data_IF_425999476241
#
_entry.id   IF_425999476241
#
_cell.length_a   1.000
_cell.length_b   1.000
_cell.length_c   1.000
_cell.angle_alpha   90.00
_cell.angle_beta   90.00
_cell.angle_gamma   90.00
#
_symmetry.space_group_name_H-M   'P 1'
#
loop_
_entity.id
_entity.type
_entity.pdbx_description
1 polymer ?
#
# COMPACT_ATOMS: atom_id res chain seq x y z
N UNK A 1 22.71 9.33 2.22
CA UNK A 1 21.20 8.75 1.64
C UNK A 1 20.20 9.81 2.61
N UNK A 2 19.26 10.74 2.17
CA UNK A 2 18.20 11.15 3.19
C UNK A 2 17.74 9.83 3.19
N UNK A 3 17.18 8.78 4.24
CA UNK A 3 16.12 8.36 4.40
C UNK A 3 15.04 9.37 4.62
N UNK A 4 13.84 8.96 4.05
CA UNK A 4 12.74 9.64 4.57
C UNK A 4 11.99 8.84 5.63
N UNK A 5 11.65 9.15 6.85
CA UNK A 5 10.97 8.26 7.84
C UNK A 5 9.67 8.35 7.25
N UNK A 6 8.86 7.07 7.95
CA UNK A 6 7.74 6.37 7.52
C UNK A 6 6.53 7.63 8.32
N UNK A 7 6.88 8.57 8.70
CA UNK A 7 5.94 9.89 9.39
C UNK A 7 6.03 10.57 7.77
N UNK A 8 7.43 11.37 7.40
CA UNK A 8 7.81 11.94 5.74
C UNK A 8 6.73 11.41 4.58
N UNK A 9 6.29 10.28 4.42
CA UNK A 9 5.82 9.39 3.59
C UNK A 9 4.42 9.84 3.57
N UNK A 10 4.04 9.15 4.95
CA UNK A 10 2.46 9.74 5.20
C UNK A 10 1.93 11.07 4.92
N UNK A 11 2.97 11.94 5.29
CA UNK A 11 2.56 13.41 5.33
C UNK A 11 2.67 13.53 3.59
N UNK A 12 3.82 13.58 3.02
CA UNK A 12 3.63 13.52 2.08
C UNK A 12 2.27 13.10 0.99
N UNK A 13 2.45 11.58 1.31
CA UNK A 13 1.40 10.74 0.48
C UNK A 13 -0.09 11.17 0.97
N UNK A 14 -0.49 12.03 2.19
CA UNK A 14 -1.55 12.46 2.44
C UNK A 14 -1.56 13.79 1.83
N UNK A 15 -0.78 14.76 1.43
CA UNK A 15 -0.59 15.80 1.10
C UNK A 15 -1.29 15.72 -0.34
N UNK A 16 -0.38 14.53 -1.24
CA UNK A 16 -0.71 15.04 -2.50
C UNK A 16 -2.25 14.29 -2.56
N UNK A 17 -2.61 13.36 -1.81
CA UNK A 17 -4.05 13.16 -2.04
C UNK A 17 -5.06 14.44 -1.48
N UNK A 18 -5.10 14.91 -0.46
CA UNK A 18 -5.95 16.29 -0.39
C UNK A 18 -5.52 16.62 -1.49
N UNK A 19 -4.58 17.27 -2.10
CA UNK A 19 -4.01 18.29 -3.08
C UNK A 19 -5.42 17.52 -4.42
N UNK A 20 -5.27 16.43 -4.63
CA UNK A 20 -5.79 15.85 -5.82
C UNK A 20 -7.72 15.78 -5.72
N UNK A 21 -8.17 15.31 -4.09
CA UNK A 21 -9.37 15.73 -3.81
C UNK A 21 -9.79 16.77 -3.67
N UNK A 22 -8.97 17.97 -3.73
CA UNK A 22 -9.52 19.62 -3.05
C UNK A 22 -10.52 19.31 -1.71
N UNK A 23 -11.69 19.88 -2.32
CA UNK A 23 -12.87 20.41 -1.50
C UNK A 23 -13.49 19.15 -0.85
N UNK A 24 -13.28 18.06 -1.84
CA UNK A 24 -13.90 16.88 -1.35
C UNK A 24 -13.44 15.98 -0.30
N UNK A 25 -12.61 16.33 -0.12
CA UNK A 25 -11.14 15.21 0.86
C UNK A 25 -11.77 14.53 1.84
N UNK A 26 -12.46 15.29 2.79
CA UNK A 26 -12.69 14.86 4.09
C UNK A 26 -14.17 14.44 3.72
N UNK A 27 -14.76 14.12 2.47
CA UNK A 27 -16.42 13.16 2.68
C UNK A 27 -15.47 12.40 1.87
N UNK A 28 -14.38 12.00 1.35
CA UNK A 28 -14.29 10.92 0.22
C UNK A 28 -13.37 10.22 1.11
N UNK A 29 -13.86 8.67 1.34
CA UNK A 29 -13.35 7.25 2.08
C UNK A 29 -12.87 6.42 1.03
N UNK A 30 -12.86 6.23 -0.37
CA UNK A 30 -12.15 5.78 -1.09
C UNK A 30 -11.26 6.80 -2.08
N UNK A 31 -10.23 6.52 -2.19
CA UNK A 31 -9.14 7.01 -3.36
C UNK A 31 -10.03 6.94 -4.87
N UNK A 32 -10.23 7.30 -5.98
CA UNK A 32 -10.20 7.20 -7.30
C UNK A 32 -8.40 7.05 -7.40
N UNK A 33 -7.92 6.15 -7.41
CA UNK A 33 -6.42 6.09 -7.17
C UNK A 33 -6.17 5.93 -9.13
N UNK A 34 -7.49 5.56 -10.02
CA UNK A 34 -7.08 5.49 -11.17
C UNK A 34 -7.31 7.44 -11.91
N UNK A 35 -8.21 8.05 -11.30
CA UNK A 35 -7.46 9.23 -11.68
C UNK A 35 -6.45 9.87 -11.10
N UNK A 36 -6.18 9.95 -10.01
CA UNK A 36 -5.27 10.45 -9.25
C UNK A 36 -4.29 10.25 -10.36
N UNK A 37 -4.08 8.63 -10.97
CA UNK A 37 -2.51 8.46 -11.70
C UNK A 37 -2.98 9.37 -12.63
N UNK A 38 -3.71 9.28 -13.56
CA UNK A 38 -4.11 9.99 -14.91
C UNK A 38 -4.61 10.74 -14.91
N UNK A 39 -5.04 11.18 -14.16
CA UNK A 39 -5.55 13.07 -14.09
C UNK A 39 -4.71 14.15 -13.65
N UNK A 40 -4.30 13.49 -12.10
CA UNK A 40 -3.71 13.98 -11.33
C UNK A 40 -1.71 14.65 -11.65
N UNK A 41 -1.16 12.97 -11.94
CA UNK A 41 0.17 12.88 -12.34
C UNK A 41 0.11 13.07 -13.62
N UNK A 42 -0.76 12.60 -13.99
CA UNK A 42 -0.41 12.99 -16.21
C UNK A 42 0.20 11.41 -16.27
N UNK A 43 0.18 10.12 -15.87
CA UNK A 43 0.51 9.21 -16.16
C UNK A 43 -0.31 8.48 -16.98
N UNK A 44 0.13 7.70 -18.51
CA UNK A 44 -0.62 6.82 -18.90
C UNK A 44 -0.92 5.71 -17.92
N UNK A 45 -1.90 5.35 -17.78
CA UNK A 45 -2.14 3.36 -17.22
C UNK A 45 -2.78 2.57 -18.65
N UNK A 46 -1.80 1.66 -18.49
CA UNK A 46 -2.13 0.46 -19.11
C UNK A 46 -2.57 -1.05 -19.16
N UNK A 47 -3.43 -1.64 -19.26
CA UNK A 47 -3.63 -3.57 -18.89
C UNK A 47 -3.21 -4.00 -20.15
N UNK A 48 -2.66 -4.92 -19.38
CA UNK A 48 -1.60 -5.46 -20.63
C UNK A 48 -1.96 -6.69 -20.02
N UNK A 49 -1.69 -8.40 -20.75
CA UNK A 49 -1.57 -9.08 -20.21
C UNK A 49 0.04 -10.16 -20.39
N UNK A 50 0.62 -9.82 -19.27
CA UNK A 50 1.88 -10.13 -19.14
C UNK A 50 2.28 -11.40 -19.26
N UNK A 51 3.19 -11.78 -19.87
CA UNK A 51 4.33 -13.10 -20.64
C UNK A 51 5.57 -13.26 -19.81
N UNK A 52 5.68 -12.37 -18.48
CA UNK A 52 7.14 -12.91 -17.86
C UNK A 52 7.06 -14.17 -17.39
N UNK A 53 7.97 -14.62 -16.80
CA UNK A 53 7.88 -15.79 -15.96
C UNK A 53 7.96 -15.94 -14.82
N UNK A 54 8.30 -14.67 -14.08
CA UNK A 54 8.01 -14.23 -12.67
C UNK A 54 6.54 -13.84 -13.06
N UNK A 55 5.36 -14.52 -12.62
CA UNK A 55 3.79 -14.55 -12.18
C UNK A 55 3.61 -13.57 -11.19
N UNK A 56 4.22 -13.06 -10.41
CA UNK A 56 4.21 -12.53 -9.06
C UNK A 56 4.32 -10.73 -9.44
N UNK A 57 4.85 -10.91 -10.29
CA UNK A 57 5.30 -9.38 -11.21
C UNK A 57 3.73 -9.26 -12.25
N UNK A 58 2.77 -8.70 -11.31
CA UNK A 58 1.29 -7.45 -11.74
C UNK A 58 1.30 -6.29 -12.05
N UNK A 59 2.52 -5.57 -11.71
CA UNK A 59 2.63 -4.38 -11.99
C UNK A 59 3.89 -3.64 -13.03
N UNK A 60 4.11 -2.76 -13.51
CA UNK A 60 5.41 -2.22 -14.21
C UNK A 60 5.36 -0.65 -14.54
N UNK A 61 6.26 0.12 -14.04
CA UNK A 61 6.21 1.77 -14.36
C UNK A 61 7.51 1.47 -15.52
N UNK A 62 7.34 2.05 -17.07
CA UNK A 62 7.98 2.30 -17.37
C UNK A 62 9.79 2.88 -17.49
N UNK A 63 10.57 2.98 -17.85
CA UNK A 63 11.27 3.73 -18.11
C UNK A 63 11.61 4.30 -19.07
N UNK A 64 11.01 3.64 -19.81
CA UNK A 64 11.65 3.95 -21.55
C UNK A 64 12.75 3.27 -22.46
N UNK A 65 12.72 1.45 -21.46
CA UNK A 65 13.96 1.31 -22.59
C UNK A 65 13.86 -0.13 -22.00
N UNK A 66 13.31 -0.10 -21.21
CA UNK A 66 13.20 -2.03 -20.72
C UNK A 66 11.99 -2.21 -21.24
N UNK A 67 12.37 -3.52 -21.66
CA UNK A 67 11.03 -4.18 -22.58
C UNK A 67 10.17 -4.77 -21.42
N UNK A 68 8.87 -5.08 -21.83
CA UNK A 68 8.35 -5.60 -20.60
C UNK A 68 7.78 -6.58 -21.75
N UNK A 69 7.70 -8.20 -21.26
CA UNK A 69 6.83 -9.44 -22.26
C UNK A 69 5.75 -9.48 -21.71
N UNK A 70 4.83 -9.30 -22.57
CA UNK A 70 3.17 -8.73 -23.16
C UNK A 70 2.62 -9.99 -23.86
N UNK A 71 1.05 -10.55 -23.54
CA UNK A 71 0.89 -11.30 -24.98
C UNK A 71 -0.38 -9.76 -25.93
N UNK A 72 0.08 -10.06 -26.88
CA UNK A 72 -0.51 -9.40 -28.01
C UNK A 72 -1.06 -10.18 -28.92
N UNK A 73 -2.57 -10.52 -29.43
CA UNK A 73 -3.12 -10.98 -30.13
C UNK A 73 -2.63 -12.10 -30.13
N UNK A 74 -2.68 -12.76 -29.20
CA UNK A 74 -2.21 -14.74 -28.32
C UNK A 74 -0.73 -14.83 -28.87
N UNK A 75 0.09 -13.67 -28.95
CA UNK A 75 1.61 -14.52 -29.26
C UNK A 75 2.35 -13.29 -27.89
N UNK A 76 3.68 -13.44 -27.15
CA UNK A 76 4.14 -13.61 -26.30
C UNK A 76 5.26 -12.55 -27.44
N UNK A 77 5.48 -10.91 -26.53
CA UNK A 77 6.45 -9.93 -27.46
C UNK A 77 6.70 -9.21 -26.83
N UNK A 78 8.06 -8.17 -26.56
CA UNK A 78 8.38 -7.71 -26.19
C UNK A 78 8.17 -6.14 -26.24
N UNK A 79 7.79 -5.72 -25.60
CA UNK A 79 7.49 -4.07 -25.61
C UNK A 79 7.88 -3.19 -24.78
N UNK A 80 8.46 -2.08 -25.73
CA UNK A 80 9.22 -0.88 -25.29
C UNK A 80 7.87 0.19 -24.70
N UNK A 81 7.50 0.62 -23.10
CA UNK A 81 6.47 1.23 -23.19
C UNK A 81 7.20 2.77 -22.86
N UNK A 82 6.52 4.18 -23.46
CA UNK A 82 7.09 5.23 -23.18
C UNK A 82 7.42 5.87 -21.68
N UNK A 83 8.70 6.47 -21.01
CA UNK A 83 8.84 6.61 -19.57
C UNK A 83 7.59 6.96 -18.90
N UNK A 84 7.06 7.22 -17.87
CA UNK A 84 6.17 6.71 -16.74
C UNK A 84 5.07 6.42 -17.16
N UNK A 85 4.64 5.40 -18.01
CA UNK A 85 3.27 4.62 -18.26
C UNK A 85 3.94 3.63 -17.03
N UNK A 86 2.63 3.74 -16.79
CA UNK A 86 2.30 2.07 -15.78
C UNK A 86 0.92 1.13 -15.87
N UNK A 87 1.74 0.00 -16.65
CA UNK A 87 1.05 -1.17 -17.36
C UNK A 87 0.79 -2.27 -16.11
N UNK A 88 -0.49 -2.58 -16.17
CA UNK A 88 -1.47 -3.35 -14.86
C UNK A 88 -1.33 -4.84 -15.53
N UNK A 89 -1.36 -5.85 -15.06
CA UNK A 89 -1.76 -6.94 -15.28
C UNK A 89 -3.05 -6.87 -15.50
N UNK A 90 -3.51 -7.59 -17.06
CA UNK A 90 -5.34 -7.55 -17.12
C UNK A 90 -6.28 -8.05 -16.55
N UNK A 91 -5.39 -9.19 -16.13
CA UNK A 91 -6.50 -10.02 -15.18
C UNK A 91 -6.81 -9.19 -13.95
N UNK A 92 -6.06 -8.50 -13.64
CA UNK A 92 -6.49 -7.54 -12.28
C UNK A 92 -7.86 -6.61 -12.68
N UNK A 93 -8.43 -6.36 -13.88
CA UNK A 93 -9.49 -5.64 -14.17
C UNK A 93 -10.74 -6.39 -13.86
N UNK A 94 -10.44 -7.46 -13.42
CA UNK A 94 -11.77 -8.22 -12.59
C UNK A 94 -12.18 -7.46 -11.16
N UNK A 95 -13.54 -7.46 -11.12
CA UNK A 95 -14.15 -6.99 -10.11
C UNK A 95 -13.38 -7.46 -8.71
N UNK A 96 -13.57 -8.87 -8.58
CA UNK A 96 -13.01 -9.34 -7.11
C UNK A 96 -11.64 -9.24 -7.26
N UNK A 97 -10.75 -8.40 -8.15
CA UNK A 97 -9.32 -7.99 -7.94
C UNK A 97 -9.27 -6.49 -7.60
N UNK A 98 -10.48 -6.31 -7.24
CA UNK A 98 -10.51 -4.32 -7.59
C UNK A 98 -9.38 -3.85 -6.56
N UNK A 99 -9.18 -4.62 -4.96
CA UNK A 99 -8.09 -3.93 -4.53
C UNK A 99 -6.98 -4.26 -4.76
N UNK A 100 -6.69 -5.44 -5.16
CA UNK A 100 -4.93 -5.88 -5.63
C UNK A 100 -4.94 -4.93 -6.23
N UNK A 101 -5.88 -4.37 -7.63
CA UNK A 101 -5.64 -3.62 -8.86
C UNK A 101 -5.11 -2.26 -8.27
N UNK A 102 -6.10 -1.77 -7.43
CA UNK A 102 -5.99 -0.25 -6.94
C UNK A 102 -4.34 -0.23 -6.09
N UNK A 103 -3.85 -1.64 -5.09
CA UNK A 103 -3.07 -0.77 -4.62
C UNK A 103 -1.72 -0.94 -5.49
N UNK A 104 -1.53 -2.44 -6.53
CA UNK A 104 -0.58 -2.43 -7.37
C UNK A 104 -0.60 -1.03 -8.43
N UNK A 105 -1.91 -0.08 -8.38
CA UNK A 105 -1.91 0.81 -9.19
C UNK A 105 -0.75 2.52 -8.28
N UNK A 106 -1.92 2.16 -6.99
CA UNK A 106 -0.85 3.16 -6.14
C UNK A 106 0.82 2.47 -6.26
N UNK A 107 1.20 1.59 -5.51
CA UNK A 107 2.27 1.42 -5.88
C UNK A 107 3.36 1.39 -6.79
N UNK A 108 3.32 1.20 -7.82
CA UNK A 108 3.67 2.13 -8.78
C UNK A 108 3.53 3.59 -9.45
N UNK A 109 2.50 4.04 -8.85
CA UNK A 109 2.60 5.77 -8.63
C UNK A 109 3.89 5.80 -7.40
N UNK A 110 3.59 5.35 -6.21
CA UNK A 110 4.86 5.30 -5.66
C UNK A 110 6.18 5.04 -5.75
N UNK A 111 6.97 4.25 -6.85
CA UNK A 111 7.46 4.60 -7.56
C UNK A 111 7.70 5.61 -8.37
N UNK A 112 7.04 6.17 -9.34
CA UNK A 112 7.10 7.50 -10.00
C UNK A 112 7.55 8.41 -9.19
N UNK A 113 7.04 8.72 -7.66
CA UNK A 113 6.91 9.97 -6.85
C UNK A 113 8.19 9.67 -5.95
N UNK A 114 9.03 8.88 -5.85
CA UNK A 114 9.79 8.45 -4.94
C UNK A 114 11.21 8.79 -5.84
N UNK A 115 10.96 8.29 -6.94
CA UNK A 115 12.22 8.25 -8.08
C UNK A 115 12.07 10.02 -8.03
N UNK A 116 10.95 10.97 -8.37
CA UNK A 116 11.42 12.63 -8.76
C UNK A 116 11.79 13.11 -7.00
N UNK A 117 11.35 12.47 -5.86
CA UNK A 117 11.83 12.87 -4.73
C UNK A 117 13.01 13.00 -4.59
N UNK A 118 13.72 11.84 -4.90
CA UNK A 118 14.91 11.00 -3.94
C UNK A 118 15.70 11.85 -5.44
N UNK A 119 15.27 12.14 -6.48
CA UNK A 119 16.26 12.21 -7.75
C UNK A 119 16.67 13.72 -7.35
N UNK A 120 15.90 14.93 -7.12
CA UNK A 120 15.75 15.66 -6.55
C UNK A 120 16.63 16.01 -5.20
N UNK A 121 16.45 15.01 -4.19
CA UNK A 121 17.31 14.84 -3.02
C UNK A 121 18.64 14.73 -3.31
N UNK A 122 19.00 13.89 -4.21
CA UNK A 122 20.40 13.55 -4.75
C UNK A 122 21.13 14.39 -5.43
N UNK A 123 20.26 15.32 -6.08
CA UNK A 123 20.64 16.35 -7.04
C UNK A 123 21.53 17.21 -5.39
N UNK A 124 21.22 17.31 -4.69
CA UNK A 124 21.72 17.93 -3.33
C UNK A 124 22.83 17.36 -2.48
N UNK A 125 23.27 16.40 -3.26
CA UNK A 125 23.88 15.11 -2.54
C UNK A 125 24.76 14.54 -3.55
N UNK A 126 25.41 14.78 -4.31
CA UNK A 126 26.52 14.42 -5.17
C UNK A 126 27.55 13.96 -4.44
N UNK A 127 27.32 12.43 -4.11
CA UNK A 127 28.61 11.72 -3.84
C UNK A 127 29.31 12.07 -2.73
N UNK A 128 28.79 10.39 -1.83
CA UNK A 128 29.71 10.30 -0.54
C UNK A 128 30.30 8.80 -1.40
N UNK A 129 31.44 9.11 -2.03
CA UNK A 129 32.01 7.92 -3.28
C UNK A 129 32.75 7.03 -2.86
N UNK A 130 32.76 6.55 -1.20
CA UNK A 130 33.96 5.93 -0.49
C UNK A 130 33.26 4.04 -0.13
N UNK A 131 32.28 4.05 -0.31
CA UNK A 131 31.59 2.91 -0.20
C UNK A 131 31.54 1.36 -0.74
N UNK A 132 32.18 0.60 -0.97
CA UNK A 132 32.36 -0.64 -1.48
C UNK A 132 31.19 -1.58 -0.98
N UNK A 133 30.36 -1.29 -1.92
CA UNK A 133 29.21 -1.80 -1.56
C UNK A 133 28.88 -3.50 -2.19
N UNK A 134 29.11 -4.50 -1.07
CA UNK A 134 28.56 -5.90 -1.08
C UNK A 134 26.85 -6.44 -2.09
N UNK A 135 27.18 -7.73 -2.60
CA UNK A 135 26.03 -7.65 -3.25
C UNK A 135 24.85 -7.91 -2.38
N UNK A 136 24.95 -8.27 -1.40
CA UNK A 136 24.05 -8.16 -0.20
C UNK A 136 23.88 -7.23 0.47
N UNK A 137 24.90 -6.18 0.53
CA UNK A 137 24.31 -4.62 0.56
C UNK A 137 22.97 -4.07 -0.70
N UNK A 138 23.20 -4.88 -1.46
CA UNK A 138 22.35 -4.65 -2.65
C UNK A 138 20.57 -4.78 -2.31
N UNK A 139 20.89 -5.95 -2.39
CA UNK A 139 19.49 -6.99 -2.20
C UNK A 139 19.01 -5.90 -0.75
N UNK A 140 19.54 -5.56 0.27
CA UNK A 140 18.92 -5.10 1.15
C UNK A 140 18.77 -3.95 1.05
N UNK A 141 19.47 -3.37 0.37
CA UNK A 141 19.23 -1.83 -0.16
C UNK A 141 17.67 -1.93 -1.37
N UNK A 142 17.85 -3.02 -1.73
CA UNK A 142 16.55 -3.00 -2.59
C UNK A 142 15.12 -3.31 -1.59
N UNK A 143 15.50 -4.32 -1.26
CA UNK A 143 14.12 -4.80 -0.23
C UNK A 143 13.67 -3.19 0.88
N UNK A 144 15.03 -2.84 1.10
CA UNK A 144 14.16 -1.48 2.16
C UNK A 144 13.86 -0.16 0.64
N UNK A 145 14.32 0.22 0.33
CA UNK A 145 13.50 0.79 -0.79
C UNK A 145 12.22 0.16 -1.20
N UNK A 146 11.76 -1.12 -1.35
CA UNK A 146 10.28 -1.51 -2.02
C UNK A 146 9.01 -1.32 -0.29
N UNK A 147 10.28 -1.46 0.26
CA UNK A 147 9.34 -1.27 1.62
C UNK A 147 8.71 0.07 1.70
N UNK A 148 9.35 1.08 1.19
CA UNK A 148 9.13 2.93 0.97
C UNK A 148 8.26 2.69 0.32
N UNK A 149 8.45 2.44 -1.07
CA UNK A 149 7.19 2.35 -2.11
C UNK A 149 6.27 1.52 -1.30
N UNK A 150 5.76 0.53 -0.91
CA UNK A 150 5.14 0.20 -0.26
C UNK A 150 3.92 1.07 0.83
N UNK A 151 5.24 1.73 1.25
CA UNK A 151 4.62 2.92 2.71
C UNK A 151 4.31 4.01 1.86
N UNK A 152 4.59 4.24 0.48
CA UNK A 152 4.31 5.16 0.20
C UNK A 152 2.81 5.20 -1.06
N UNK A 153 2.55 4.01 -1.54
CA UNK A 153 1.22 3.47 -2.32
C UNK A 153 0.84 3.42 -0.98
N UNK A 154 0.61 2.89 0.25
CA UNK A 154 -0.64 2.83 1.29
C UNK A 154 -0.48 4.04 1.69
N UNK A 155 0.05 4.90 1.56
CA UNK A 155 -0.10 6.07 1.79
C UNK A 155 -1.19 6.99 0.94
N UNK A 156 -0.58 6.66 -0.42
CA UNK A 156 -1.51 7.23 -1.66
C UNK A 156 -3.30 6.33 -0.97
N UNK A 157 -3.32 5.12 -1.37
CA UNK A 157 -4.39 4.48 -1.37
C UNK A 157 -5.64 4.88 0.04
N UNK A 158 -4.60 4.73 1.03
CA UNK A 158 -5.13 5.00 2.25
C UNK A 158 -3.95 5.90 3.44
N UNK A 159 -4.09 7.33 3.22
CA UNK A 159 -3.96 8.24 3.81
C UNK A 159 -4.73 8.48 5.21
N UNK A 160 -3.32 9.02 5.86
CA UNK A 160 -4.03 9.04 7.49
C UNK A 160 -5.47 9.72 7.51
N UNK A 161 -5.24 11.02 7.11
CA UNK A 161 -7.28 11.29 7.01
C UNK A 161 -8.24 10.74 7.28
N UNK A 162 -8.20 10.33 6.16
CA UNK A 162 -9.33 8.99 5.51
C UNK A 162 -9.47 7.78 6.61
N UNK A 163 -8.07 7.50 7.08
CA UNK A 163 -8.30 6.13 7.85
C UNK A 163 -8.89 6.54 8.90
N UNK A 164 -8.15 7.29 9.73
CA UNK A 164 -9.23 8.41 10.84
C UNK A 164 -10.58 8.72 10.39
N UNK A 165 -11.19 8.78 9.25
CA UNK A 165 -12.30 9.18 9.19
C UNK A 165 -13.13 8.08 8.95
N UNK A 166 -12.68 7.12 8.58
CA UNK A 166 -13.20 5.47 8.24
C UNK A 166 -13.57 4.92 9.63
N UNK A 167 -12.34 4.98 10.34
CA UNK A 167 -12.44 4.30 11.88
C UNK A 167 -13.56 4.83 12.80
N UNK A 168 -13.70 6.36 12.77
CA UNK A 168 -14.05 7.22 13.42
C UNK A 168 -16.00 6.81 13.01
N UNK A 169 -16.15 6.66 11.65
CA UNK A 169 -17.52 6.50 10.75
C UNK A 169 -17.88 4.97 11.69
N UNK A 170 -16.58 4.36 11.52
CA UNK A 170 -17.37 3.16 12.31
C UNK A 170 -17.55 2.68 13.54
N UNK A 171 -17.17 3.98 14.80
CA UNK A 171 -17.49 4.05 15.82
C UNK A 171 -15.78 3.34 16.77
N UNK A 172 -14.77 3.32 15.87
CA UNK A 172 -13.64 2.30 16.66
C UNK A 172 -12.60 3.42 16.81
N UNK A 173 -13.24 4.44 17.05
CA UNK A 173 -11.96 6.01 17.66
C UNK A 173 -11.40 5.94 18.32
N UNK A 174 -12.07 4.92 19.53
CA UNK A 174 -10.90 4.47 21.02
C UNK A 174 -10.17 3.55 20.20
N UNK A 175 -10.05 3.02 19.28
CA UNK A 175 -8.85 1.77 18.67
C UNK A 175 -9.71 0.83 18.64
N UNK A 176 -9.33 -0.53 17.91
CA UNK A 176 -9.29 -1.86 17.64
C UNK A 176 -8.77 -2.59 18.80
N UNK A 177 -9.53 -3.74 19.36
CA UNK A 177 -8.97 -4.50 19.90
C UNK A 177 -7.74 -5.54 19.20
N UNK A 178 -6.43 -5.92 19.76
CA UNK A 178 -5.45 -6.92 19.43
C UNK A 178 -4.87 -7.60 20.92
N UNK A 179 -5.18 -8.78 20.51
CA UNK A 179 -4.63 -9.75 21.78
C UNK A 179 -3.83 -10.38 20.88
N UNK A 180 -2.31 -10.08 22.06
CA UNK A 180 -1.02 -10.25 21.91
C UNK A 180 -0.83 -9.44 20.38
N UNK A 181 -0.05 -10.02 19.76
CA UNK A 181 0.86 -9.55 18.35
C UNK A 181 -0.69 -9.41 17.26
N UNK A 182 -1.78 -10.39 16.99
CA UNK A 182 -2.50 -10.69 16.03
C UNK A 182 -3.90 -11.26 16.31
N UNK A 183 -3.77 -11.72 17.43
CA UNK A 183 -5.69 -12.46 17.57
C UNK A 183 -5.86 -11.37 17.80
N UNK A 184 -7.38 -11.64 17.13
CA UNK A 184 -8.24 -10.88 17.43
C UNK A 184 -10.10 -11.30 17.29
N UNK A 185 -11.30 -10.72 18.01
CA UNK A 185 -12.54 -11.32 17.92
C UNK A 185 -12.92 -11.45 16.66
N UNK A 186 -13.78 -12.17 15.97
CA UNK A 186 -14.74 -12.43 15.20
C UNK A 186 -15.40 -10.98 14.72
N UNK A 187 -16.36 -10.31 15.38
CA UNK A 187 -16.56 -9.21 15.37
C UNK A 187 -15.65 -8.21 15.11
N UNK A 188 -14.57 -7.99 15.53
CA UNK A 188 -13.51 -6.93 15.57
C UNK A 188 -13.13 -6.96 13.82
N UNK A 189 -13.08 -8.11 13.60
CA UNK A 189 -12.70 -8.85 12.35
C UNK A 189 -13.38 -8.23 11.55
N UNK A 190 -14.88 -8.35 11.19
CA UNK A 190 -16.16 -8.59 10.27
C UNK A 190 -15.88 -6.86 9.93
N UNK A 191 -15.67 -5.72 11.36
CA UNK A 191 -15.84 -4.51 11.35
C UNK A 191 -14.63 -4.05 10.28
N UNK A 192 -13.39 -4.61 10.62
CA UNK A 192 -12.42 -4.00 9.87
C UNK A 192 -12.33 -4.69 8.47
N UNK A 193 -13.51 -5.38 8.09
CA UNK A 193 -13.43 -6.39 6.62
C UNK A 193 -14.41 -4.63 6.33
N UNK A 194 -15.28 -4.42 6.71
CA UNK A 194 -16.45 -3.27 6.41
C UNK A 194 -15.83 -1.91 6.50
N UNK A 195 -14.84 -1.69 7.14
CA UNK A 195 -13.91 -0.53 6.97
C UNK A 195 -12.92 -0.75 5.58
N UNK A 196 -12.14 -1.67 5.86
CA UNK A 196 -11.56 -2.00 3.98
C UNK A 196 -12.16 -1.99 2.66
N UNK A 197 -13.70 -2.78 3.36
CA UNK A 197 -14.78 -2.25 1.75
C UNK A 197 -14.73 -1.02 1.42
N UNK A 198 -15.16 -0.12 2.81
CA UNK A 198 -15.65 1.06 2.38
C UNK A 198 -14.52 2.26 1.84
N UNK A 199 -12.67 1.81 1.96
CA UNK A 199 -11.67 2.43 1.39
C UNK A 199 -11.77 1.42 -0.01
N UNK A 200 -12.19 0.49 -0.56
CA UNK A 200 -11.74 -0.11 -1.88
C UNK A 200 -10.70 -0.80 -1.98
N UNK A 201 -10.17 -1.64 0.03
CA UNK A 201 -9.31 -2.28 -0.50
C UNK A 201 -9.20 -3.65 0.43
N UNK A 202 -7.76 -4.05 0.41
CA UNK A 202 -8.41 -5.96 0.98
C UNK A 202 -8.03 -5.85 2.30
N UNK A 203 -9.13 -6.61 3.23
CA UNK A 203 -8.86 -6.85 4.39
C UNK A 203 -7.16 -6.89 5.55
N UNK A 204 -6.53 -7.43 4.83
CA UNK A 204 -5.05 -7.25 5.34
C UNK A 204 -4.19 -6.13 4.94
N UNK A 205 -4.05 -5.26 3.55
CA UNK A 205 -3.71 -4.31 3.36
C UNK A 205 -4.10 -3.28 4.53
N UNK A 206 -5.48 -3.42 4.62
CA UNK A 206 -6.37 -1.98 5.50
C UNK A 206 -5.80 -2.59 6.90
N UNK A 207 -5.78 -3.61 7.62
CA UNK A 207 -5.02 -4.31 8.76
C UNK A 207 -3.70 -3.61 9.28
N UNK A 208 -2.83 -3.69 8.07
CA UNK A 208 -1.36 -3.34 8.09
C UNK A 208 -1.65 -2.21 8.10
N UNK A 209 -2.12 -1.10 7.32
CA UNK A 209 -2.44 0.34 7.33
C UNK A 209 -2.79 0.51 9.10
N UNK A 210 -4.06 -0.15 9.29
CA UNK A 210 -4.36 0.33 10.94
C UNK A 210 -3.35 0.64 11.69
N UNK A 211 -2.52 -0.88 12.40
CA UNK A 211 -1.45 -1.09 12.77
C UNK A 211 -0.17 -0.04 12.70
N UNK A 212 -0.12 0.22 11.49
CA UNK A 212 0.98 1.38 11.36
C UNK A 212 0.86 2.83 11.49
N UNK A 213 -0.69 2.81 11.71
CA UNK A 213 -1.14 4.36 11.85
C UNK A 213 -2.11 4.24 13.49
N UNK A 214 -1.20 3.14 14.35
CA UNK A 214 -1.65 3.19 15.71
C UNK A 214 -2.95 3.10 16.14
N UNK A 215 -4.04 2.38 15.18
CA UNK A 215 -5.31 2.05 14.95
C UNK A 215 -5.62 0.95 15.82
N UNK A 216 -4.32 0.38 16.22
CA UNK A 216 -4.61 -0.63 17.29
C UNK A 216 -4.77 -1.16 18.43
N UNK A 217 -5.50 -1.57 19.11
CA UNK A 217 -4.57 -1.27 20.82
C UNK A 217 -4.37 -2.95 21.20
N UNK A 218 -3.74 -2.68 21.63
CA UNK A 218 -2.81 -4.15 22.11
C UNK A 218 -3.48 -4.29 24.03
N UNK A 219 -3.86 -5.70 23.88
CA UNK A 219 -4.06 -6.15 25.11
C UNK A 219 -3.87 -8.00 25.22
N UNK A 220 -3.60 -7.67 26.80
CA UNK A 220 -2.92 -9.71 26.72
C UNK A 220 -4.04 -10.70 26.28
N UNK A 221 -2.93 -11.11 25.77
CA UNK A 221 -3.32 -12.75 24.95
C UNK A 221 -4.47 -13.67 25.72
N UNK A 222 -4.11 -13.44 27.55
CA UNK A 222 -4.83 -13.94 28.57
C UNK A 222 -6.29 -13.91 28.09
N UNK A 223 -6.77 -12.57 27.73
CA UNK A 223 -7.94 -11.48 27.97
C UNK A 223 -8.83 -12.75 27.16
N UNK A 224 -8.33 -12.73 26.07
CA UNK A 224 -8.79 -13.54 25.05
C UNK A 224 -9.63 -15.03 24.62
N UNK A 225 -8.42 -15.84 25.79
CA UNK A 225 -8.30 -16.92 26.29
C UNK A 225 -9.26 -17.34 27.29
N UNK A 226 -9.74 -16.43 28.64
CA UNK A 226 -10.47 -16.64 29.48
C UNK A 226 -12.04 -16.10 28.95
N UNK A 227 -11.84 -14.75 28.03
CA UNK A 227 -13.26 -14.78 28.09
C UNK A 227 -13.98 -14.73 26.76
N UNK A 228 -13.12 -15.11 25.82
CA UNK A 228 -13.34 -15.34 24.06
C UNK A 228 -13.73 -17.23 23.88
N UNK A 229 -12.47 -17.41 24.71
CA UNK A 229 -12.49 -19.41 24.56
C UNK A 229 -13.03 -19.88 25.87
N UNK A 230 -12.89 -19.12 27.08
CA UNK A 230 -13.59 -19.92 28.03
C UNK A 230 -12.64 -20.98 28.91
N UNK A 231 -11.41 -20.79 28.44
CA UNK A 231 -10.12 -21.29 28.96
C UNK A 231 -9.47 -20.82 30.12
N UNK A 232 -9.07 -21.65 31.04
CA UNK A 232 -8.38 -21.22 32.24
C UNK A 232 -8.89 -20.38 33.52
N UNK A 233 -10.34 -20.92 33.27
CA UNK A 233 -10.85 -20.64 34.66
C UNK A 233 -11.28 -21.52 35.85
N UNK A 234 -9.97 -21.86 36.37
CA UNK A 234 -10.21 -22.95 37.11
C UNK A 234 -11.24 -23.00 38.38
N UNK A 235 -12.16 -24.08 38.16
CA UNK A 235 -13.56 -24.17 38.97
C UNK A 235 -13.53 -23.77 40.63
N UNK A 236 -14.74 -22.58 40.57
CA UNK A 236 -14.90 -22.57 41.96
C UNK A 236 -16.46 -23.00 41.95
N UNK A 237 -16.38 -24.05 42.25
CA UNK A 237 -17.89 -25.17 42.79
C UNK A 237 -16.98 -26.42 42.66
N UNK A 238 -16.74 -26.88 43.44
CA UNK A 238 -17.81 -27.96 44.88
C UNK A 238 -15.88 -28.32 45.57
#
# INVERSE_FOLDING_TARGET
MRIFSYDEIDELGEGLIRQYLGADAERTCCVDIEGFTTEYLKLPLLYRSFAEQDTDKIGFIADGITPLRVYEDGAACLCVFPKGTIVIERSLRRENESGRRRFTISHECAHYLMDKTVSVAAFHREFDGERAYTPEDFRNLFSFRETLIDRMGAALLMPRFMVRNVVAMYGCAGGIPVFGDSVMRTTDKLRIKQMANTMGVSFLAFLIRLRELGHLNRRPLSEFITEEMGLGQDGEQR
#
